data_IF_529926851778
#
_entry.id   IF_529926851778
#
_cell.length_a   1.000
_cell.length_b   1.000
_cell.length_c   1.000
_cell.angle_alpha   90.00
_cell.angle_beta   90.00
_cell.angle_gamma   90.00
#
_symmetry.space_group_name_H-M   'P 1'
#
loop_
_entity.id
_entity.type
_entity.pdbx_description
1 polymer ?
#
# COMPACT_ATOMS: atom_id res chain seq x y z
N UNK A 1 23.23 38.37 25.13
CA UNK A 1 21.72 38.84 24.81
C UNK A 1 20.69 37.36 24.86
N UNK A 2 19.72 37.84 25.48
CA UNK A 2 18.50 37.24 25.88
C UNK A 2 18.24 36.12 24.59
N UNK A 3 18.16 35.02 24.56
CA UNK A 3 17.83 34.38 23.43
C UNK A 3 16.26 34.33 23.60
N UNK A 4 15.90 34.96 22.22
CA UNK A 4 13.88 35.30 21.84
C UNK A 4 13.57 33.66 22.18
N UNK A 5 12.99 33.93 22.71
CA UNK A 5 11.65 32.56 22.72
C UNK A 5 11.02 32.03 21.89
N UNK A 6 10.94 31.30 21.42
CA UNK A 6 10.01 30.72 20.20
C UNK A 6 8.75 30.70 20.65
N UNK A 7 7.86 31.42 20.10
CA UNK A 7 6.49 31.30 20.17
C UNK A 7 6.16 30.01 20.54
N UNK A 8 5.16 29.48 21.65
CA UNK A 8 4.31 28.12 21.93
C UNK A 8 3.73 27.13 20.46
N UNK A 9 2.74 28.33 19.89
CA UNK A 9 2.40 28.01 19.06
C UNK A 9 3.24 27.23 17.68
N UNK A 10 4.31 28.11 17.65
CA UNK A 10 5.29 27.65 16.20
C UNK A 10 5.87 25.99 16.61
N UNK A 11 6.45 25.75 17.72
CA UNK A 11 6.56 25.10 18.78
C UNK A 11 6.04 23.79 18.34
N UNK A 12 4.83 23.83 18.77
CA UNK A 12 3.21 23.20 19.17
C UNK A 12 3.50 22.24 17.57
N UNK A 13 2.85 23.24 16.62
CA UNK A 13 2.69 22.98 14.89
C UNK A 13 4.14 22.10 14.74
N UNK A 14 5.44 22.76 14.56
CA UNK A 14 6.27 21.63 14.04
C UNK A 14 6.33 20.66 14.82
N UNK A 15 6.50 20.41 15.75
CA UNK A 15 5.92 18.91 17.02
C UNK A 15 4.74 17.70 16.08
N UNK A 16 3.70 18.45 16.16
CA UNK A 16 2.37 17.97 15.61
C UNK A 16 2.19 17.79 14.29
N UNK A 17 3.12 18.61 13.36
CA UNK A 17 2.78 18.24 12.01
C UNK A 17 4.01 17.09 11.06
N UNK A 18 4.82 16.81 12.33
CA UNK A 18 6.28 16.16 12.51
C UNK A 18 5.68 15.02 12.81
N UNK A 19 4.63 14.95 13.87
CA UNK A 19 4.41 13.81 14.81
C UNK A 19 5.56 13.31 15.39
N UNK A 20 7.01 13.86 15.69
CA UNK A 20 8.33 13.91 16.46
C UNK A 20 8.77 12.55 15.17
N UNK A 21 8.62 12.94 14.14
CA UNK A 21 9.75 11.86 13.14
C UNK A 21 10.51 13.25 12.65
N UNK A 22 11.52 12.54 12.38
CA UNK A 22 12.82 12.95 11.88
C UNK A 22 12.67 13.30 10.49
N UNK A 23 12.54 14.29 9.36
CA UNK A 23 12.62 14.24 7.95
C UNK A 23 13.57 13.62 7.65
N UNK A 24 14.84 13.38 7.88
CA UNK A 24 15.98 13.18 7.47
C UNK A 24 16.32 11.51 6.91
N UNK A 25 15.57 11.20 8.68
CA UNK A 25 15.39 9.49 9.06
C UNK A 25 14.53 9.19 7.87
N UNK A 26 13.36 9.85 7.68
CA UNK A 26 12.20 9.43 6.92
C UNK A 26 12.69 9.26 5.49
N UNK A 27 13.38 10.15 4.88
CA UNK A 27 13.78 10.57 3.73
C UNK A 27 15.14 9.29 3.35
N UNK A 28 16.01 9.39 3.94
CA UNK A 28 16.74 8.45 3.60
C UNK A 28 16.71 6.70 4.06
N UNK A 29 16.23 6.55 4.74
CA UNK A 29 15.63 5.38 5.36
C UNK A 29 14.15 4.93 5.54
N UNK A 30 13.41 5.85 5.42
CA UNK A 30 12.12 5.63 5.31
C UNK A 30 11.10 5.00 7.04
N UNK A 31 12.19 5.39 7.89
CA UNK A 31 12.36 5.26 9.53
C UNK A 31 11.35 6.33 10.13
N UNK A 32 10.02 5.66 10.08
CA UNK A 32 8.73 6.17 10.54
C UNK A 32 8.41 6.36 11.96
N UNK A 33 9.43 6.15 12.72
CA UNK A 33 9.25 5.61 14.29
C UNK A 33 9.29 6.87 15.02
N UNK A 34 8.93 7.28 16.02
CA UNK A 34 9.09 8.37 16.36
C UNK A 34 10.57 8.29 17.23
N UNK A 35 10.88 9.64 17.05
CA UNK A 35 12.32 10.13 17.73
C UNK A 35 12.62 11.04 18.63
N UNK A 36 13.59 10.82 19.68
CA UNK A 36 13.66 11.77 20.63
C UNK A 36 14.87 12.91 19.90
N UNK A 37 14.49 14.23 20.00
CA UNK A 37 14.68 14.82 18.67
C UNK A 37 14.71 16.26 19.36
N UNK A 38 14.57 17.63 18.17
CA UNK A 38 14.61 18.57 19.00
C UNK A 38 14.12 19.75 17.55
N UNK A 39 13.87 20.64 17.15
CA UNK A 39 13.05 21.49 16.57
C UNK A 39 14.87 22.31 15.98
N UNK A 40 15.00 21.98 14.46
CA UNK A 40 15.98 22.77 14.14
C UNK A 40 15.41 23.67 13.10
N UNK A 41 16.41 25.41 13.53
CA UNK A 41 16.02 26.31 12.60
C UNK A 41 16.97 26.63 11.31
N UNK A 42 15.96 26.01 10.41
CA UNK A 42 16.84 25.73 8.63
C UNK A 42 17.91 26.50 8.02
N UNK A 43 17.39 27.85 8.44
CA UNK A 43 18.79 29.26 8.30
C UNK A 43 19.63 29.41 9.44
N UNK A 44 19.76 28.45 10.15
CA UNK A 44 20.54 28.70 11.74
C UNK A 44 20.07 30.11 12.77
N UNK A 45 19.27 31.16 12.19
CA UNK A 45 19.03 31.72 12.54
C UNK A 45 17.80 31.54 13.52
N UNK A 46 18.15 31.41 15.07
CA UNK A 46 17.12 31.14 16.01
C UNK A 46 16.40 31.90 16.43
N UNK A 47 16.36 33.49 15.66
CA UNK A 47 15.08 34.50 16.28
C UNK A 47 13.99 34.31 14.91
N UNK A 48 14.09 33.44 13.30
CA UNK A 48 13.58 33.48 12.30
C UNK A 48 12.61 32.19 12.57
N UNK A 49 11.58 32.72 13.53
CA UNK A 49 10.30 30.98 14.20
C UNK A 49 9.29 30.75 13.02
N UNK A 50 9.67 31.31 11.50
CA UNK A 50 8.91 30.82 10.17
C UNK A 50 8.38 29.23 10.34
N UNK A 51 7.19 28.42 10.91
CA UNK A 51 6.88 27.51 10.28
C UNK A 51 7.67 27.12 8.95
N UNK A 52 7.86 27.57 7.82
CA UNK A 52 8.61 26.85 6.76
C UNK A 52 10.38 26.87 6.90
N UNK A 53 10.65 27.39 8.17
CA UNK A 53 12.09 27.16 8.82
C UNK A 53 12.14 26.62 9.90
N UNK A 54 11.17 25.75 10.14
CA UNK A 54 11.08 25.13 11.67
C UNK A 54 11.33 23.39 11.02
N UNK A 55 11.90 22.43 11.35
CA UNK A 55 12.51 21.15 11.11
C UNK A 55 12.46 20.11 12.40
N UNK A 56 11.51 19.08 12.91
CA UNK A 56 12.29 18.15 13.70
C UNK A 56 12.68 17.47 13.39
N UNK A 57 14.02 17.56 13.98
CA UNK A 57 14.81 16.51 13.76
C UNK A 57 15.30 15.64 14.99
N UNK A 58 16.03 14.03 14.67
CA UNK A 58 16.38 13.42 16.28
C UNK A 58 17.55 13.95 16.04
N UNK A 59 18.27 13.51 17.92
CA UNK A 59 19.21 14.26 18.05
C UNK A 59 20.51 14.14 16.94
N UNK A 60 20.41 12.94 16.78
CA UNK A 60 21.89 12.65 15.67
C UNK A 60 21.71 13.28 14.40
N UNK A 61 20.55 13.61 13.81
CA UNK A 61 20.78 14.87 12.39
C UNK A 61 20.45 15.64 12.75
N UNK A 62 19.79 16.43 13.93
CA UNK A 62 20.39 17.54 14.28
C UNK A 62 21.38 18.03 14.69
N UNK A 63 22.31 17.01 15.47
CA UNK A 63 23.78 17.67 15.42
C UNK A 63 24.61 17.34 14.27
N UNK A 64 24.12 16.62 13.37
CA UNK A 64 24.91 16.73 11.76
C UNK A 64 24.32 18.05 11.08
N UNK A 65 23.28 18.71 11.46
CA UNK A 65 22.65 19.85 10.66
C UNK A 65 23.14 20.84 11.35
N UNK A 66 23.44 21.19 12.47
CA UNK A 66 24.13 22.34 13.14
C UNK A 66 25.33 22.17 13.22
N UNK A 67 26.27 21.24 12.95
CA UNK A 67 27.24 21.19 12.92
C UNK A 67 28.08 21.63 11.37
N UNK A 68 29.43 22.01 11.33
CA UNK A 68 30.16 21.93 9.92
C UNK A 68 31.47 21.14 10.03
N UNK A 69 31.50 19.95 9.55
CA UNK A 69 32.69 19.29 9.26
C UNK A 69 33.18 19.87 7.74
N UNK A 70 34.55 19.34 8.08
CA UNK A 70 35.68 19.42 6.93
C UNK A 70 35.83 18.32 6.13
N UNK A 71 35.46 17.41 6.45
CA UNK A 71 36.09 15.93 5.83
C UNK A 71 34.26 15.50 5.01
N UNK A 72 32.94 16.02 5.51
CA UNK A 72 31.57 15.41 4.68
C UNK A 72 31.09 16.73 4.41
N UNK A 73 30.25 16.81 3.57
CA UNK A 73 29.13 17.70 3.30
C UNK A 73 28.02 17.49 4.09
N UNK A 74 27.78 18.58 4.99
CA UNK A 74 26.54 18.35 6.12
C UNK A 74 25.19 18.44 4.86
N UNK A 75 23.87 18.68 6.08
CA UNK A 75 22.63 18.51 5.05
C UNK A 75 22.92 19.98 4.36
N UNK A 76 22.03 20.31 3.24
CA UNK A 76 21.67 21.76 3.33
C UNK A 76 20.61 22.11 3.49
N UNK A 77 20.26 23.44 3.17
CA UNK A 77 18.53 24.07 3.73
C UNK A 77 17.73 23.40 2.60
N UNK A 78 17.84 23.34 1.62
CA UNK A 78 17.01 23.04 0.52
C UNK A 78 16.56 21.45 0.86
N UNK A 79 17.57 20.61 1.12
CA UNK A 79 17.69 19.26 1.44
C UNK A 79 16.60 18.58 2.20
N UNK A 80 17.24 19.31 3.97
CA UNK A 80 16.33 19.11 4.70
C UNK A 80 14.71 20.04 4.37
N UNK A 81 14.40 20.71 3.76
CA UNK A 81 12.94 21.47 3.51
C UNK A 81 12.37 20.19 2.90
N UNK A 82 13.06 19.80 1.26
CA UNK A 82 12.59 18.81 0.89
C UNK A 82 11.69 17.52 1.35
N UNK A 83 12.84 16.57 2.33
CA UNK A 83 12.68 15.69 3.44
C UNK A 83 11.30 16.26 4.05
N UNK A 84 11.21 17.40 4.62
CA UNK A 84 10.58 17.82 5.78
C UNK A 84 8.89 17.56 4.64
N UNK A 85 8.72 18.04 3.69
CA UNK A 85 8.02 18.25 2.90
C UNK A 85 6.97 17.01 2.26
N UNK A 86 8.28 15.55 2.13
CA UNK A 86 8.03 14.21 1.82
C UNK A 86 7.07 13.58 3.07
N UNK A 87 7.82 13.89 3.95
CA UNK A 87 6.98 13.15 5.61
C UNK A 87 5.96 13.85 5.71
N UNK A 88 5.78 15.32 5.63
CA UNK A 88 4.13 15.83 5.68
C UNK A 88 3.24 15.38 4.66
N UNK A 89 3.63 15.05 3.18
CA UNK A 89 2.84 14.61 2.13
C UNK A 89 2.57 13.12 2.29
N UNK A 90 3.45 11.98 3.00
CA UNK A 90 3.60 10.75 3.34
C UNK A 90 2.31 10.78 5.03
N UNK A 91 2.49 11.58 5.79
CA UNK A 91 2.02 11.61 6.56
C UNK A 91 0.10 12.29 6.65
N UNK A 92 0.00 13.29 5.70
CA UNK A 92 -1.28 13.83 4.64
C UNK A 92 -1.79 12.02 4.39
N UNK A 93 -0.96 11.37 3.34
CA UNK A 93 -1.60 10.39 2.98
C UNK A 93 -1.84 9.33 3.48
N UNK A 94 -0.83 8.82 4.64
CA UNK A 94 -1.29 7.73 5.45
C UNK A 94 -2.76 8.07 6.77
N UNK A 95 -2.85 8.83 7.12
CA UNK A 95 -3.73 9.67 8.23
C UNK A 95 -5.06 10.27 7.23
N UNK A 96 -5.22 10.11 5.80
CA UNK A 96 -6.41 10.26 5.16
C UNK A 96 -7.34 9.15 5.19
N UNK A 97 -6.33 7.98 4.93
CA UNK A 97 -7.28 6.49 5.08
C UNK A 97 -8.07 6.08 6.36
N UNK A 98 -9.36 7.07 5.89
CA UNK A 98 -9.87 6.36 7.16
C UNK A 98 -10.13 4.87 7.79
N UNK A 99 -9.12 4.88 8.64
CA UNK A 99 -9.46 3.10 9.38
C UNK A 99 -10.81 2.97 9.76
N UNK A 100 -11.96 2.88 9.70
CA UNK A 100 -13.18 2.12 10.27
C UNK A 100 -12.91 0.70 9.94
N UNK A 101 -12.14 0.19 11.31
CA UNK A 101 -12.45 -0.84 11.78
C UNK A 101 -13.54 -1.77 11.57
N UNK A 102 -13.00 -2.87 10.83
CA UNK A 102 -14.26 -3.64 9.84
C UNK A 102 -14.94 -3.33 8.38
N UNK A 103 -14.28 -2.25 7.84
CA UNK A 103 -14.77 -1.59 6.74
C UNK A 103 -13.14 -1.51 6.14
N UNK A 104 -12.92 -2.10 4.93
CA UNK A 104 -11.77 -1.87 3.86
C UNK A 104 -12.36 -0.50 3.16
N UNK A 105 -11.96 0.83 3.41
CA UNK A 105 -12.65 2.41 2.56
C UNK A 105 -11.53 2.03 1.06
N UNK A 106 -11.74 1.00 0.36
CA UNK A 106 -11.13 0.99 -0.91
C UNK A 106 -10.65 2.75 -1.25
N UNK A 107 -9.84 3.00 -1.98
CA UNK A 107 -9.46 3.84 -2.61
C UNK A 107 -10.41 4.32 -3.64
N UNK A 108 -10.86 5.49 -3.44
CA UNK A 108 -12.08 6.25 -4.70
C UNK A 108 -11.93 5.83 -5.58
N UNK A 109 -11.11 5.57 -6.60
CA UNK A 109 -10.64 4.56 -8.24
C UNK A 109 -9.43 3.97 -7.68
N UNK A 110 -9.37 2.83 -7.14
CA UNK A 110 -8.67 1.60 -7.04
C UNK A 110 -9.32 0.82 -8.47
N UNK A 111 -8.27 0.74 -9.84
CA UNK A 111 -9.11 0.19 -11.32
C UNK A 111 -9.01 -1.37 -11.02
N UNK A 112 -8.46 -1.98 -10.18
CA UNK A 112 -8.74 -3.47 -10.28
C UNK A 112 -9.61 -4.16 -9.08
N UNK A 113 -9.93 -3.41 -7.90
CA UNK A 113 -11.02 -3.43 -6.79
C UNK A 113 -12.27 -3.70 -7.34
N UNK A 114 -12.78 -4.55 -6.38
CA UNK A 114 -13.90 -4.31 -6.58
C UNK A 114 -14.66 -5.97 -6.70
N UNK A 115 -15.74 -6.16 -7.09
CA UNK A 115 -16.31 -7.53 -7.01
C UNK A 115 -16.42 -8.11 -8.60
N UNK A 116 -16.28 -9.25 -9.00
CA UNK A 116 -16.49 -9.48 -10.51
C UNK A 116 -16.57 -10.99 -10.29
N UNK A 117 -17.96 -10.79 -11.52
CA UNK A 117 -19.01 -12.18 -11.55
C UNK A 117 -18.40 -12.74 -12.99
N UNK A 118 -18.93 -13.93 -12.79
CA UNK A 118 -18.35 -14.53 -14.38
C UNK A 118 -19.04 -14.69 -14.90
N UNK A 119 -19.35 -14.30 -16.41
CA UNK A 119 -19.91 -13.96 -17.48
C UNK A 119 -20.23 -15.51 -18.50
N UNK A 120 -21.62 -15.45 -18.85
CA UNK A 120 -21.86 -16.85 -19.26
C UNK A 120 -22.12 -17.93 -18.62
N UNK A 121 -22.41 -18.27 -17.12
CA UNK A 121 -22.24 -19.20 -16.11
C UNK A 121 -22.86 -19.84 -15.56
N UNK A 122 -24.11 -19.64 -15.58
CA UNK A 122 -25.32 -20.29 -15.05
C UNK A 122 -25.09 -21.53 -14.48
N UNK A 123 -24.87 -22.41 -14.98
CA UNK A 123 -24.54 -23.64 -14.36
C UNK A 123 -23.59 -23.68 -13.46
N UNK A 124 -22.44 -22.96 -13.35
CA UNK A 124 -21.10 -22.83 -12.62
C UNK A 124 -20.73 -21.54 -12.58
N UNK A 125 -21.23 -20.81 -11.57
CA UNK A 125 -21.82 -19.37 -11.52
C UNK A 125 -20.08 -19.51 -10.69
N UNK A 126 -19.23 -18.47 -10.68
CA UNK A 126 -18.74 -17.97 -9.81
C UNK A 126 -18.28 -16.33 -9.72
N UNK A 127 -17.62 -15.94 -8.56
CA UNK A 127 -17.30 -14.51 -8.16
C UNK A 127 -16.08 -14.43 -7.59
N UNK A 128 -15.26 -13.18 -7.75
CA UNK A 128 -13.90 -12.79 -7.28
C UNK A 128 -14.25 -11.86 -6.68
N UNK A 129 -13.88 -11.24 -5.75
CA UNK A 129 -13.39 -10.30 -4.80
C UNK A 129 -11.53 -9.70 -4.90
N UNK A 130 -11.71 -8.79 -5.54
CA UNK A 130 -9.95 -8.05 -5.55
C UNK A 130 -10.38 -6.77 -4.51
N UNK A 131 -9.20 -7.36 -3.58
CA UNK A 131 -9.56 -6.38 -2.14
C UNK A 131 -8.13 -5.54 -1.63
N UNK A 132 -8.04 -4.28 -2.52
CA UNK A 132 -6.61 -3.86 -2.30
C UNK A 132 -5.84 -3.64 -0.52
N UNK A 133 -4.67 -3.83 -0.83
CA UNK A 133 -3.89 -3.97 0.19
C UNK A 133 -2.86 -2.81 0.56
N UNK A 134 -2.17 -2.84 1.55
CA UNK A 134 -1.33 -1.71 1.63
C UNK A 134 -0.41 -1.60 0.60
N UNK A 135 0.30 -0.71 0.01
CA UNK A 135 1.48 -1.41 -1.16
C UNK A 135 2.78 -1.64 -0.37
N UNK A 136 3.80 -2.53 -1.65
CA UNK A 136 4.91 -2.81 -1.14
C UNK A 136 5.34 -1.37 -0.48
N UNK A 137 7.17 -1.68 0.33
CA UNK A 137 7.40 -0.88 -0.14
C UNK A 137 8.42 0.15 -1.07
N UNK A 138 8.56 -0.67 -1.96
CA UNK A 138 8.66 0.15 -3.29
C UNK A 138 7.80 0.53 -3.81
N UNK A 139 6.48 0.75 -3.58
CA UNK A 139 5.25 1.13 -4.14
C UNK A 139 4.34 0.56 -4.79
N UNK A 140 4.37 -0.83 -4.75
CA UNK A 140 3.88 -1.52 -5.33
C UNK A 140 2.72 -1.77 -5.30
N UNK A 141 1.09 -1.74 -6.15
CA UNK A 141 0.22 -2.60 -5.78
C UNK A 141 -0.12 -3.80 -4.92
N UNK A 142 -0.49 -4.03 -3.97
CA UNK A 142 -0.64 -5.57 -3.66
C UNK A 142 -2.89 -5.62 -3.05
N UNK A 143 -3.19 -6.72 -3.83
CA UNK A 143 -4.09 -7.46 -3.59
C UNK A 143 -4.06 -8.53 -2.34
N UNK A 144 -5.13 -8.26 -2.11
CA UNK A 144 -5.78 -10.14 -1.28
C UNK A 144 -7.04 -9.95 -2.14
N UNK A 145 -7.21 -11.49 -2.84
CA UNK A 145 -8.19 -12.29 -4.11
C UNK A 145 -8.51 -13.09 -3.09
N UNK A 146 -10.23 -13.41 -3.12
CA UNK A 146 -10.95 -14.25 -2.72
C UNK A 146 -11.86 -14.73 -3.51
N UNK A 147 -12.88 -15.82 -3.73
CA UNK A 147 -13.75 -16.17 -4.70
C UNK A 147 -14.50 -17.13 -4.44
N UNK A 148 -15.78 -17.41 -4.62
CA UNK A 148 -16.51 -18.73 -4.83
C UNK A 148 -16.73 -19.12 -6.02
N UNK A 149 -16.88 -20.49 -6.27
CA UNK A 149 -17.02 -20.95 -7.48
C UNK A 149 -17.85 -22.47 -7.07
N UNK A 150 -18.71 -22.28 -8.17
CA UNK A 150 -19.81 -23.43 -7.97
C UNK A 150 -19.75 -24.52 -9.25
N UNK A 151 -19.92 -25.11 -9.27
CA UNK A 151 -20.14 -26.39 -10.36
C UNK A 151 -21.27 -27.23 -10.52
N UNK A 152 -22.31 -27.29 -11.42
CA UNK A 152 -23.58 -27.88 -11.84
C UNK A 152 -24.71 -27.21 -10.78
N UNK A 153 -24.88 -26.18 -11.29
CA UNK A 153 -26.36 -25.28 -10.07
C UNK A 153 -27.60 -26.57 -10.34
N UNK A 154 -27.35 -26.95 -11.41
CA UNK A 154 -28.98 -28.11 -11.89
C UNK A 154 -28.91 -29.29 -11.31
N UNK A 155 -27.68 -29.95 -10.93
CA UNK A 155 -27.89 -30.96 -10.32
C UNK A 155 -28.35 -31.85 -8.97
N UNK A 156 -28.72 -32.72 -9.32
CA UNK A 156 -29.67 -33.49 -8.41
C UNK A 156 -29.19 -33.67 -6.43
N UNK A 157 -27.94 -33.65 -6.20
CA UNK A 157 -27.36 -33.05 -5.43
C UNK A 157 -26.79 -32.41 -5.50
N UNK A 158 -27.12 -31.28 -5.67
CA UNK A 158 -26.03 -29.81 -5.54
C UNK A 158 -24.91 -29.97 -6.10
N UNK A 159 -24.69 -28.33 -6.05
CA UNK A 159 -23.32 -27.87 -7.24
C UNK A 159 -21.98 -28.41 -5.99
N UNK A 160 -21.14 -29.00 -6.99
CA UNK A 160 -19.58 -28.80 -6.14
C UNK A 160 -19.62 -27.68 -5.93
N UNK A 161 -19.23 -27.00 -4.69
CA UNK A 161 -18.43 -25.70 -3.75
C UNK A 161 -17.06 -25.28 -3.98
N UNK A 162 -16.19 -24.39 -4.34
CA UNK A 162 -14.94 -24.00 -4.12
C UNK A 162 -14.53 -22.49 -3.88
N UNK A 163 -13.76 -22.25 -2.94
CA UNK A 163 -13.19 -21.13 -2.28
C UNK A 163 -11.99 -21.08 -3.32
N UNK A 164 -11.25 -19.70 -3.15
CA UNK A 164 -9.83 -19.36 -3.92
C UNK A 164 -9.66 -18.25 -2.93
N UNK A 165 -8.35 -18.22 -2.45
CA UNK A 165 -7.99 -16.76 -1.84
C UNK A 165 -6.69 -17.32 -1.69
N UNK A 166 -5.76 -16.14 -1.72
CA UNK A 166 -4.64 -15.76 -2.12
C UNK A 166 -3.78 -13.92 -2.04
N UNK A 167 -3.17 -14.03 -1.78
CA UNK A 167 -2.58 -12.68 -1.97
C UNK A 167 -1.77 -12.39 -2.98
N UNK A 168 -1.74 -10.88 -3.66
CA UNK A 168 -0.34 -11.00 -5.17
C UNK A 168 0.26 -9.76 -5.43
N UNK A 169 0.86 -9.33 -5.91
CA UNK A 169 1.25 -7.71 -6.43
C UNK A 169 1.49 -8.05 -7.76
N UNK A 170 0.65 -6.73 -8.40
CA UNK A 170 0.49 -6.72 -9.76
C UNK A 170 1.80 -6.96 -10.49
N UNK A 171 2.07 -7.72 -11.15
CA UNK A 171 3.16 -8.06 -12.52
C UNK A 171 2.35 -7.77 -14.00
N UNK A 172 3.10 -7.30 -14.18
CA UNK A 172 3.19 -6.08 -15.71
C UNK A 172 2.36 -5.20 -16.08
N UNK A 173 1.69 -4.84 -14.74
CA UNK A 173 1.03 -3.75 -15.01
C UNK A 173 -0.62 -4.54 -14.59
N UNK A 174 -0.84 -5.63 -15.19
CA UNK A 174 -2.02 -5.77 -15.57
C UNK A 174 -2.52 -7.69 -14.92
N UNK A 175 -1.33 -8.24 -14.07
CA UNK A 175 -1.68 -9.33 -13.74
C UNK A 175 -1.43 -10.03 -12.30
N UNK A 176 -2.48 -10.73 -11.69
CA UNK A 176 -2.33 -11.40 -10.61
C UNK A 176 -1.72 -12.82 -10.74
N UNK A 177 -1.11 -13.11 -9.94
CA UNK A 177 -0.60 -14.78 -10.38
C UNK A 177 -0.99 -15.73 -8.47
N UNK A 178 -1.30 -16.67 -8.86
CA UNK A 178 -1.48 -17.89 -7.35
C UNK A 178 -1.00 -18.90 -7.50
N UNK A 179 0.31 -19.44 -7.68
CA UNK A 179 0.72 -20.33 -7.58
C UNK A 179 1.25 -21.50 -6.80
N UNK A 180 0.71 -22.62 -6.50
CA UNK A 180 0.23 -23.49 -5.40
C UNK A 180 0.82 -25.40 -5.96
N UNK A 181 1.38 -26.31 -5.11
CA UNK A 181 1.57 -27.85 -5.56
C UNK A 181 0.51 -27.84 -6.18
N UNK A 182 0.52 -29.16 -7.03
CA UNK A 182 -0.65 -30.18 -8.16
C UNK A 182 -1.01 -31.25 -7.29
N UNK A 183 -2.25 -31.33 -7.20
CA UNK A 183 -2.96 -32.59 -7.11
C UNK A 183 -2.53 -33.30 -7.89
N UNK A 184 -2.74 -33.73 -9.28
CA UNK A 184 -2.32 -34.09 -10.23
C UNK A 184 -1.02 -34.92 -10.89
N UNK A 185 -0.08 -33.39 -11.06
CA UNK A 185 1.03 -33.60 -11.71
C UNK A 185 2.55 -33.42 -11.09
N UNK A 186 3.39 -33.39 -11.80
CA UNK A 186 4.59 -33.07 -10.99
C UNK A 186 5.05 -31.61 -11.64
N UNK A 187 4.57 -30.29 -10.51
CA UNK A 187 4.73 -29.37 -11.31
C UNK A 187 3.88 -28.42 -9.85
N UNK A 188 3.83 -26.82 -10.54
CA UNK A 188 2.82 -25.87 -9.86
C UNK A 188 1.76 -26.13 -10.71
N UNK A 189 0.70 -26.02 -9.91
CA UNK A 189 -0.69 -25.42 -10.62
C UNK A 189 -0.86 -24.24 -10.59
N UNK A 190 -0.87 -23.30 -11.40
CA UNK A 190 -1.71 -21.83 -11.31
C UNK A 190 -2.55 -21.39 -11.69
N UNK A 191 -2.91 -20.12 -11.25
CA UNK A 191 -3.88 -19.46 -11.46
C UNK A 191 -3.73 -18.00 -12.32
N UNK A 192 -3.88 -17.54 -13.13
CA UNK A 192 -3.32 -15.87 -13.33
C UNK A 192 -4.45 -15.18 -13.64
N UNK A 193 -4.72 -14.00 -13.13
CA UNK A 193 -5.95 -13.52 -13.28
C UNK A 193 -5.46 -11.70 -13.73
N UNK A 194 -6.13 -11.33 -15.15
CA UNK A 194 -5.50 -11.00 -16.29
C UNK A 194 -6.32 -9.80 -15.83
N UNK A 195 -6.21 -8.37 -16.11
CA UNK A 195 -7.00 -6.97 -16.17
C UNK A 195 -6.84 -6.71 -17.58
N UNK A 196 -8.29 -6.71 -18.60
CA UNK A 196 -8.13 -6.74 -19.80
C UNK A 196 -8.61 -5.00 -20.04
N UNK A 197 -7.92 -4.61 -21.52
CA UNK A 197 -7.91 -3.26 -21.43
C UNK A 197 -9.61 -2.74 -21.79
N UNK A 198 -10.33 -3.85 -22.16
CA UNK A 198 -11.87 -3.86 -22.55
C UNK A 198 -12.74 -3.83 -21.00
N UNK A 199 -11.96 -3.86 -20.09
CA UNK A 199 -12.74 -3.87 -18.62
C UNK A 199 -13.39 -5.10 -18.22
N UNK A 200 -12.40 -6.10 -18.41
CA UNK A 200 -13.12 -7.39 -17.90
C UNK A 200 -11.44 -7.94 -17.10
N UNK A 201 -12.02 -9.11 -16.50
CA UNK A 201 -10.99 -9.71 -15.71
C UNK A 201 -10.93 -11.43 -16.60
N UNK A 202 -9.66 -11.43 -16.81
CA UNK A 202 -9.60 -13.23 -17.43
C UNK A 202 -9.04 -13.60 -16.66
N UNK A 203 -9.50 -14.58 -16.10
CA UNK A 203 -9.13 -16.25 -15.52
C UNK A 203 -8.57 -17.10 -16.30
N UNK A 204 -7.32 -17.71 -16.09
CA UNK A 204 -6.93 -18.82 -16.47
C UNK A 204 -6.02 -19.89 -15.70
N UNK A 205 -6.05 -20.93 -15.69
CA UNK A 205 -5.91 -22.36 -14.67
C UNK A 205 -5.26 -23.49 -15.51
N UNK A 206 -4.11 -23.13 -14.98
CA UNK A 206 -3.34 -24.36 -15.30
C UNK A 206 -3.03 -25.31 -14.27
N UNK A 207 -3.50 -26.43 -14.93
CA UNK A 207 -3.31 -27.73 -13.80
C UNK A 207 -3.69 -27.88 -12.38
N UNK A 208 -4.99 -26.68 -12.03
CA UNK A 208 -6.07 -26.53 -11.03
C UNK A 208 -7.13 -27.98 -10.54
N UNK A 209 -6.96 -28.96 -11.47
CA UNK A 209 -8.03 -29.97 -11.47
C UNK A 209 -8.24 -30.60 -9.72
N UNK A 210 -9.60 -30.59 -9.26
CA UNK A 210 -9.66 -31.24 -8.12
C UNK A 210 -8.93 -29.70 -7.04
N UNK A 211 -8.57 -28.89 -7.29
CA UNK A 211 -8.14 -27.85 -5.93
C UNK A 211 -8.74 -27.55 -5.73
N UNK A 212 -10.53 -26.77 -5.69
CA UNK A 212 -11.05 -26.26 -5.59
C UNK A 212 -12.42 -27.36 -4.83
N UNK A 213 -12.13 -28.41 -5.23
CA UNK A 213 -13.13 -29.72 -5.22
C UNK A 213 -13.68 -29.91 -6.77
N UNK A 214 -14.08 -30.87 -7.08
CA UNK A 214 -13.99 -32.08 -7.96
C UNK A 214 -15.29 -31.19 -9.09
N UNK A 215 -14.35 -30.96 -10.15
CA UNK A 215 -14.72 -30.06 -11.01
C UNK A 215 -15.27 -28.60 -10.89
N UNK A 216 -14.87 -28.03 -10.01
CA UNK A 216 -14.82 -26.59 -9.64
C UNK A 216 -13.93 -25.71 -9.91
N UNK A 217 -13.88 -24.55 -10.79
CA UNK A 217 -12.60 -23.78 -11.54
C UNK A 217 -13.42 -22.56 -11.51
N UNK A 218 -11.84 -21.51 -11.27
CA UNK A 218 -12.54 -20.36 -11.29
C UNK A 218 -12.08 -19.36 -12.97
N UNK A 219 -11.72 -20.34 -14.04
CA UNK A 219 -11.71 -20.10 -15.20
C UNK A 219 -12.85 -19.90 -16.16
N UNK A 220 -12.26 -18.52 -16.93
CA UNK A 220 -13.34 -17.71 -17.40
C UNK A 220 -13.47 -16.11 -17.37
N UNK A 221 -14.30 -15.69 -18.06
CA UNK A 221 -14.32 -14.21 -18.08
C UNK A 221 -15.15 -13.31 -17.17
N UNK A 222 -15.19 -12.55 -16.47
CA UNK A 222 -15.65 -12.14 -15.82
C UNK A 222 -15.91 -10.19 -15.78
N UNK A 223 -17.15 -9.51 -15.43
CA UNK A 223 -17.13 -8.14 -15.43
C UNK A 223 -17.46 -8.11 -14.13
N UNK A 224 -16.93 -6.76 -13.73
CA UNK A 224 -16.80 -5.65 -12.61
C UNK A 224 -18.60 -5.28 -12.29
N UNK A 225 -18.26 -5.84 -11.10
CA UNK A 225 -19.78 -5.33 -10.69
C UNK A 225 -19.91 -3.48 -10.19
N UNK A 226 -21.06 -2.64 -10.97
CA UNK A 226 -20.87 -1.66 -10.34
C UNK A 226 -21.92 -0.99 -9.40
#
# INVERSE_FOLDING_TARGET
MARPRMPNENETLALVESRRRCCICFALDRDTEIKSGQIAHLDRNNSNHSPANLAFLCLHHHDEYDTTTSQRKGFKIQEVKEYKKELLDWLGSALSQKVHFGVLSLPDADPHAGQWVRLGSNESPAEIRIIPLPDTVDGQPRYFVTGMAYQGMSREYGPNMGTLDFFSEIIDGASLFYTRPSLLIQGPATTELTFTDDGHLKVYEEDTGGQYGMGVTFDGLYQRVT
#
